data_IF_205668658160
#
_entry.id   IF_205668658160
#
_cell.length_a   1.000
_cell.length_b   1.000
_cell.length_c   1.000
_cell.angle_alpha   90.00
_cell.angle_beta   90.00
_cell.angle_gamma   90.00
#
_symmetry.space_group_name_H-M   'P 1'
#
loop_
_entity.id
_entity.type
_entity.pdbx_description
1 polymer ?
#
# COMPACT_ATOMS: atom_id res chain seq x y z
N UNK A 1 13.35 44.17 -46.25
CA UNK A 1 14.05 44.14 -47.87
C UNK A 1 13.90 42.61 -47.98
N UNK A 2 12.83 42.07 -47.99
CA UNK A 2 12.28 41.70 -49.75
C UNK A 2 12.57 40.45 -50.04
N UNK A 3 12.07 39.14 -49.41
CA UNK A 3 11.02 38.66 -50.01
C UNK A 3 11.49 38.23 -51.23
N UNK A 4 10.93 36.66 -51.97
CA UNK A 4 10.20 35.84 -52.31
C UNK A 4 10.70 35.28 -53.68
N UNK A 5 10.54 34.21 -54.10
CA UNK A 5 9.58 33.03 -53.61
C UNK A 5 9.61 31.13 -53.64
N UNK A 6 9.05 31.00 -53.35
CA UNK A 6 9.12 29.19 -53.17
C UNK A 6 7.19 28.74 -54.17
N UNK A 7 7.48 27.81 -55.19
CA UNK A 7 6.74 27.33 -55.96
C UNK A 7 6.75 26.02 -55.79
N UNK A 8 5.38 25.51 -55.51
CA UNK A 8 5.37 24.29 -55.26
C UNK A 8 4.86 23.40 -56.30
N UNK A 9 4.16 21.97 -55.70
CA UNK A 9 3.82 21.00 -56.41
C UNK A 9 4.41 19.48 -57.44
N UNK A 10 3.50 18.06 -57.23
CA UNK A 10 3.10 17.68 -56.11
C UNK A 10 3.13 16.46 -56.10
N UNK A 11 2.95 15.42 -54.74
CA UNK A 11 3.13 13.78 -54.78
C UNK A 11 1.94 13.34 -55.52
N UNK A 12 2.33 12.13 -56.36
CA UNK A 12 1.56 10.90 -57.15
C UNK A 12 1.49 9.19 -56.05
N UNK A 13 1.15 9.29 -55.50
CA UNK A 13 0.80 7.69 -54.67
C UNK A 13 0.47 6.81 -55.18
N UNK A 14 1.15 5.76 -55.61
CA UNK A 14 0.87 4.56 -56.36
C UNK A 14 0.05 3.70 -55.13
N UNK A 15 -1.06 3.10 -55.63
CA UNK A 15 -1.65 2.04 -54.52
C UNK A 15 -1.27 0.71 -55.03
N UNK A 16 -0.49 0.01 -54.57
CA UNK A 16 -0.68 -1.60 -55.08
C UNK A 16 -0.74 -2.65 -53.54
N UNK A 17 -2.05 -3.19 -53.33
CA UNK A 17 -2.35 -4.53 -52.46
C UNK A 17 -1.20 -5.87 -52.41
N UNK A 18 -0.54 -6.18 -51.50
CA UNK A 18 -0.39 -7.18 -51.10
C UNK A 18 -0.64 -7.57 -49.78
N UNK A 19 -1.07 -9.01 -49.87
CA UNK A 19 -1.54 -10.04 -48.26
C UNK A 19 -0.18 -10.07 -48.19
N UNK A 20 -0.02 -10.16 -46.43
CA UNK A 20 1.03 -11.08 -45.56
C UNK A 20 1.24 -10.75 -44.05
N UNK A 21 0.06 -12.38 -44.06
CA UNK A 21 0.37 -13.22 -42.42
C UNK A 21 0.61 -12.71 -41.58
N UNK A 22 0.29 -12.41 -40.49
CA UNK A 22 1.35 -12.19 -39.27
C UNK A 22 1.48 -13.24 -38.16
N UNK A 23 2.98 -13.80 -37.72
CA UNK A 23 3.17 -14.59 -36.78
C UNK A 23 2.69 -14.30 -35.52
N UNK A 24 2.31 -15.43 -34.89
CA UNK A 24 1.95 -15.35 -33.84
C UNK A 24 3.13 -14.95 -32.96
N UNK A 25 2.76 -14.04 -31.64
CA UNK A 25 3.48 -13.48 -31.19
C UNK A 25 3.87 -14.20 -29.69
N UNK A 26 4.85 -14.87 -29.67
CA UNK A 26 5.01 -15.46 -28.68
C UNK A 26 5.20 -15.04 -27.35
N UNK A 27 4.53 -14.91 -26.33
CA UNK A 27 4.62 -14.47 -24.85
C UNK A 27 6.07 -14.53 -24.15
N UNK A 28 7.03 -13.57 -24.86
CA UNK A 28 8.09 -13.41 -23.82
C UNK A 28 7.83 -12.73 -22.43
N UNK A 29 8.00 -14.43 -21.58
CA UNK A 29 7.77 -13.91 -19.76
C UNK A 29 8.73 -12.65 -19.90
N UNK A 30 7.70 -11.26 -19.35
CA UNK A 30 8.62 -10.40 -18.44
C UNK A 30 9.51 -11.20 -17.50
N UNK A 31 11.04 -11.31 -17.45
CA UNK A 31 11.61 -11.85 -16.39
C UNK A 31 11.50 -10.64 -15.86
N UNK A 32 11.11 -10.55 -14.63
CA UNK A 32 10.84 -9.85 -13.50
C UNK A 32 12.37 -9.62 -12.91
N UNK A 33 12.55 -8.67 -13.46
CA UNK A 33 14.28 -8.19 -13.04
C UNK A 33 13.66 -7.93 -11.59
N UNK A 34 14.77 -9.21 -10.53
CA UNK A 34 14.46 -9.02 -9.27
C UNK A 34 15.59 -7.69 -9.01
N UNK A 35 15.83 -7.58 -7.68
CA UNK A 35 16.78 -6.48 -6.57
C UNK A 35 18.31 -6.94 -7.25
N UNK A 36 19.20 -6.02 -7.84
CA UNK A 36 19.90 -6.28 -8.10
C UNK A 36 20.78 -6.80 -7.16
N UNK A 37 21.68 -8.30 -7.35
CA UNK A 37 22.18 -8.70 -6.40
C UNK A 37 23.12 -8.03 -5.57
N UNK A 38 23.11 -8.52 -4.01
CA UNK A 38 23.84 -6.95 -3.23
C UNK A 38 25.17 -7.68 -3.23
N UNK A 39 26.16 -7.75 -3.52
CA UNK A 39 27.50 -7.57 -3.57
C UNK A 39 28.31 -7.96 -1.82
N UNK A 40 27.83 -8.96 -1.58
CA UNK A 40 28.04 -8.78 -0.04
C UNK A 40 29.23 -8.98 0.71
N UNK A 41 30.32 -8.63 0.12
CA UNK A 41 31.72 -8.53 0.63
C UNK A 41 32.10 -7.01 0.39
N UNK A 42 31.35 -5.99 -0.31
CA UNK A 42 31.39 -4.79 0.01
C UNK A 42 30.02 -4.53 1.01
N UNK A 43 29.04 -4.92 0.79
CA UNK A 43 28.41 -4.28 2.29
C UNK A 43 29.16 -4.46 3.61
N UNK A 44 29.23 -6.23 3.48
CA UNK A 44 29.95 -6.32 4.80
C UNK A 44 31.53 -5.37 5.47
N UNK A 45 32.28 -5.07 4.27
CA UNK A 45 33.63 -3.91 4.19
C UNK A 45 32.77 -2.64 4.41
N UNK A 46 31.80 -2.50 4.15
CA UNK A 46 30.79 -0.91 4.34
C UNK A 46 30.64 -0.91 5.99
N UNK A 47 29.85 -2.08 6.44
CA UNK A 47 29.70 -2.23 7.67
C UNK A 47 30.75 -1.81 9.04
N UNK A 48 31.86 -2.53 8.72
CA UNK A 48 32.98 -2.44 9.10
C UNK A 48 33.41 -1.16 9.31
N UNK A 49 33.84 -0.31 8.12
CA UNK A 49 34.49 1.15 7.74
C UNK A 49 33.13 2.02 8.81
N UNK A 50 31.50 1.79 8.90
CA UNK A 50 30.39 2.52 9.07
C UNK A 50 30.88 2.30 10.77
N UNK A 51 30.76 1.11 11.66
CA UNK A 51 31.01 0.56 13.06
C UNK A 51 32.26 1.40 13.47
N UNK A 52 33.72 1.00 12.91
CA UNK A 52 34.94 1.94 13.08
C UNK A 52 34.62 3.59 13.32
N UNK A 53 34.01 4.16 12.33
CA UNK A 53 34.15 5.60 12.12
C UNK A 53 32.86 5.75 13.46
N UNK A 54 32.46 5.44 13.75
CA UNK A 54 30.79 5.30 14.70
C UNK A 54 31.31 4.80 16.51
N UNK A 55 33.07 4.36 16.50
CA UNK A 55 33.44 3.90 17.32
C UNK A 55 32.34 2.43 18.06
N UNK A 56 31.59 1.84 17.10
CA UNK A 56 30.88 0.70 17.72
C UNK A 56 31.83 -0.52 17.82
N UNK A 57 31.62 -1.38 18.67
CA UNK A 57 31.97 -2.68 18.58
C UNK A 57 31.70 -3.24 17.63
N UNK A 58 32.17 -3.89 16.45
CA UNK A 58 31.24 -4.86 15.41
C UNK A 58 31.70 -6.24 16.04
N UNK A 59 30.72 -7.03 16.17
CA UNK A 59 31.03 -8.32 16.48
C UNK A 59 30.92 -8.94 15.11
N UNK A 60 31.96 -10.41 14.96
CA UNK A 60 32.57 -10.76 13.80
C UNK A 60 31.75 -11.92 14.34
N UNK A 61 30.33 -12.31 13.41
CA UNK A 61 29.49 -13.17 13.56
C UNK A 61 30.58 -14.75 12.60
N UNK A 62 31.35 -15.19 13.22
CA UNK A 62 31.47 -16.85 12.60
C UNK A 62 30.30 -17.64 12.74
N UNK A 63 29.83 -17.96 10.78
CA UNK A 63 28.87 -18.66 10.94
C UNK A 63 29.52 -20.48 11.40
N UNK A 64 28.85 -21.32 11.84
CA UNK A 64 29.08 -22.19 12.23
C UNK A 64 28.63 -23.14 11.30
N UNK A 65 29.53 -23.14 10.34
CA UNK A 65 29.74 -24.12 9.25
C UNK A 65 30.04 -25.78 9.58
N UNK A 66 28.54 -26.86 9.21
CA UNK A 66 28.65 -27.94 9.16
C UNK A 66 30.01 -28.62 8.87
N UNK A 67 30.58 -28.99 10.08
CA UNK A 67 32.65 -29.63 9.27
C UNK A 67 32.10 -30.91 8.40
N UNK A 68 31.38 -31.23 8.02
CA UNK A 68 31.16 -31.97 6.46
C UNK A 68 30.96 -31.48 5.62
N UNK A 69 30.26 -30.11 5.74
CA UNK A 69 30.04 -29.47 4.13
C UNK A 69 31.21 -27.83 4.05
N UNK A 70 32.33 -27.79 4.59
CA UNK A 70 32.71 -26.63 4.83
C UNK A 70 33.75 -26.99 3.77
N UNK A 71 33.96 -28.16 3.30
CA UNK A 71 35.13 -28.61 2.08
C UNK A 71 34.52 -28.37 0.79
N UNK A 72 33.56 -27.92 0.68
CA UNK A 72 32.17 -27.78 -0.61
C UNK A 72 32.10 -26.11 -0.55
N UNK A 73 32.41 -25.10 0.68
CA UNK A 73 31.81 -23.82 1.02
C UNK A 73 32.86 -22.89 0.76
N UNK A 74 33.25 -21.83 0.00
CA UNK A 74 34.90 -20.96 0.20
C UNK A 74 34.20 -20.45 0.99
N UNK A 75 35.39 -20.68 2.07
CA UNK A 75 35.44 -19.72 3.52
C UNK A 75 34.49 -18.78 3.45
N UNK A 76 33.62 -18.48 4.08
CA UNK A 76 32.36 -17.06 3.99
C UNK A 76 33.34 -16.01 4.58
N UNK A 77 33.01 -15.07 3.81
CA UNK A 77 33.98 -13.92 4.47
C UNK A 77 32.98 -13.88 5.79
N UNK A 78 34.00 -13.20 7.28
CA UNK A 78 33.50 -13.18 8.53
C UNK A 78 31.84 -12.07 8.31
N UNK A 79 30.47 -12.18 8.37
CA UNK A 79 29.56 -11.35 8.98
C UNK A 79 30.38 -10.29 10.29
N UNK A 80 29.89 -9.20 10.33
CA UNK A 80 29.54 -8.35 11.10
C UNK A 80 28.61 -8.12 11.33
N UNK A 81 28.36 -8.49 12.59
CA UNK A 81 26.90 -7.68 13.38
C UNK A 81 27.15 -6.33 14.32
N UNK A 82 26.54 -5.55 14.03
CA UNK A 82 26.06 -3.86 14.40
C UNK A 82 25.47 -4.35 15.72
N UNK A 83 25.94 -3.63 16.80
CA UNK A 83 25.00 -3.45 17.89
C UNK A 83 23.95 -3.22 18.03
N UNK A 84 22.87 -3.66 18.61
CA UNK A 84 21.57 -2.83 18.89
C UNK A 84 21.36 -2.06 19.71
N UNK A 85 20.66 -0.76 18.56
CA UNK A 85 20.89 0.27 19.54
C UNK A 85 19.87 0.55 20.69
N UNK A 86 20.06 0.41 21.99
CA UNK A 86 19.09 0.29 23.40
C UNK A 86 17.71 1.09 22.76
N UNK A 87 17.61 2.05 22.37
CA UNK A 87 16.22 2.75 22.97
C UNK A 87 15.61 2.29 21.56
N UNK A 88 16.16 1.18 20.71
CA UNK A 88 15.32 0.69 19.61
C UNK A 88 14.88 -1.08 20.65
N UNK A 89 15.67 -1.53 21.47
CA UNK A 89 15.76 -2.68 21.90
C UNK A 89 14.67 -2.44 23.46
N UNK A 90 14.48 -1.06 24.23
CA UNK A 90 13.33 -0.51 24.66
C UNK A 90 12.11 -0.52 24.58
N UNK A 91 11.94 -0.15 22.87
CA UNK A 91 10.83 0.24 21.92
C UNK A 91 10.03 -0.62 21.76
N UNK A 92 10.81 -2.15 21.45
CA UNK A 92 10.23 -3.39 21.21
C UNK A 92 9.50 -4.09 22.97
N UNK A 93 10.93 -3.92 23.70
CA UNK A 93 10.34 -4.66 24.84
C UNK A 93 9.38 -3.91 25.41
N UNK A 94 8.80 -2.76 25.41
CA UNK A 94 7.49 -2.16 25.88
C UNK A 94 6.26 -2.48 25.40
N UNK A 95 6.20 -2.59 23.88
CA UNK A 95 5.46 -3.06 23.34
C UNK A 95 4.94 -4.48 23.40
N UNK A 96 6.14 -5.50 23.57
CA UNK A 96 6.03 -6.59 24.21
C UNK A 96 5.37 -7.03 25.55
N UNK A 97 5.30 -6.32 26.16
CA UNK A 97 4.97 -6.53 27.79
C UNK A 97 3.20 -6.75 27.62
N UNK A 98 2.74 -5.92 26.80
CA UNK A 98 1.08 -6.06 26.99
C UNK A 98 1.11 -6.54 25.25
N UNK A 99 1.07 -6.85 24.48
CA UNK A 99 1.04 -7.46 22.93
C UNK A 99 -0.53 -7.41 22.59
N UNK A 100 -1.45 -8.38 23.77
CA UNK A 100 -2.82 -7.92 23.42
C UNK A 100 -3.64 -6.77 23.48
N UNK A 101 -3.08 -5.66 24.11
CA UNK A 101 -3.61 -4.59 24.38
C UNK A 101 -2.70 -3.12 23.82
N UNK A 102 -1.49 -3.51 23.07
CA UNK A 102 -0.67 -2.89 22.94
C UNK A 102 -1.60 -1.39 21.42
N UNK A 103 -1.75 -0.49 21.68
CA UNK A 103 -1.87 0.52 20.71
C UNK A 103 -1.68 0.62 19.69
N UNK A 104 -2.45 0.51 18.22
CA UNK A 104 -1.69 1.01 17.56
C UNK A 104 -1.03 1.97 17.20
N UNK A 105 0.09 2.19 16.18
CA UNK A 105 0.95 3.48 16.36
C UNK A 105 0.50 5.05 16.37
N UNK A 106 0.83 5.90 17.34
CA UNK A 106 0.07 7.27 17.70
C UNK A 106 0.18 7.93 16.52
N UNK A 107 -0.81 8.56 16.52
CA UNK A 107 -1.54 9.32 15.22
C UNK A 107 -0.66 10.30 14.87
N UNK A 108 0.03 10.82 15.93
CA UNK A 108 1.13 12.24 15.71
C UNK A 108 2.02 11.95 15.12
N UNK A 109 2.24 10.09 14.64
CA UNK A 109 3.76 9.44 14.11
C UNK A 109 2.76 9.30 12.30
N UNK A 110 1.37 8.83 12.19
CA UNK A 110 1.39 8.89 11.16
C UNK A 110 1.24 10.39 10.24
N UNK A 111 1.03 11.35 11.24
CA UNK A 111 0.74 12.61 10.48
C UNK A 111 2.20 13.48 9.64
N UNK A 112 3.64 12.52 10.33
CA UNK A 112 4.99 12.90 10.18
C UNK A 112 5.33 12.41 8.72
N UNK A 113 4.20 11.15 8.10
CA UNK A 113 4.98 9.97 6.80
C UNK A 113 3.77 10.44 5.85
N UNK A 114 3.43 11.46 5.09
CA UNK A 114 2.56 12.03 3.90
C UNK A 114 3.43 11.18 2.68
N UNK A 115 2.52 10.57 2.03
CA UNK A 115 2.37 10.10 0.88
C UNK A 115 1.25 10.79 -0.30
N UNK A 116 1.33 10.51 -1.77
CA UNK A 116 0.01 11.60 -2.09
C UNK A 116 -1.35 10.23 -2.20
N UNK A 117 -1.98 10.73 -1.82
CA UNK A 117 -3.77 10.18 -1.28
C UNK A 117 -3.95 9.44 -2.81
N UNK A 118 -3.91 10.63 -3.76
CA UNK A 118 -4.65 9.82 -5.20
C UNK A 118 -3.74 8.44 -5.90
N UNK A 119 -4.92 7.39 -5.82
CA UNK A 119 -4.20 5.72 -6.42
C UNK A 119 -3.53 5.35 -5.14
N UNK A 120 -3.21 5.42 -4.10
CA UNK A 120 -2.47 4.98 -2.59
C UNK A 120 -3.43 5.36 -1.45
N UNK A 121 -4.88 5.51 -1.94
CA UNK A 121 -6.03 5.22 -0.41
C UNK A 121 -5.75 4.26 0.51
N UNK A 122 -5.12 2.91 -0.18
CA UNK A 122 -4.88 1.72 0.69
C UNK A 122 -3.89 2.24 1.84
N UNK A 123 -3.10 3.38 1.79
CA UNK A 123 -1.66 3.49 3.05
C UNK A 123 -2.68 4.53 4.11
N UNK A 124 -4.16 5.25 3.78
CA UNK A 124 -4.22 5.85 5.07
C UNK A 124 -6.16 4.90 5.14
N UNK A 125 -6.20 4.33 4.81
CA UNK A 125 -7.77 4.00 5.01
C UNK A 125 -8.22 2.14 5.18
N UNK A 126 -8.25 1.80 5.99
CA UNK A 126 -8.83 0.60 5.98
C UNK A 126 -10.17 0.48 4.99
N UNK A 127 -9.86 -0.69 4.16
CA UNK A 127 -10.39 -1.14 2.97
C UNK A 127 -11.49 -1.43 3.64
N UNK A 128 -12.95 -0.77 3.34
CA UNK A 128 -14.46 -1.28 3.33
C UNK A 128 -14.66 -2.59 3.17
N UNK A 129 -15.42 -3.52 4.20
CA UNK A 129 -16.09 -4.48 3.87
C UNK A 129 -17.53 -4.37 3.16
N UNK A 130 -17.06 -4.19 1.86
CA UNK A 130 -17.89 -3.77 0.64
C UNK A 130 -18.08 -5.08 -0.45
N UNK A 131 -19.12 -5.56 -0.35
CA UNK A 131 -19.81 -7.59 -1.20
C UNK A 131 -21.16 -7.85 -0.78
N UNK A 132 -21.72 -8.74 -0.91
CA UNK A 132 -22.96 -9.49 -0.80
C UNK A 132 -22.25 -10.56 0.23
N UNK A 133 -20.90 -10.62 1.22
CA UNK A 133 -20.52 -10.78 2.05
C UNK A 133 -21.38 -10.30 3.47
N UNK A 134 -21.01 -8.70 3.45
CA UNK A 134 -21.55 -8.40 4.52
C UNK A 134 -22.80 -8.42 4.77
N UNK A 135 -23.56 -8.06 3.30
CA UNK A 135 -25.60 -7.93 3.22
C UNK A 135 -25.75 -10.09 3.94
N UNK A 136 -25.10 -10.60 4.09
CA UNK A 136 -24.85 -11.81 4.53
C UNK A 136 -24.97 -12.15 5.58
N UNK A 137 -24.13 -11.38 6.43
CA UNK A 137 -23.95 -11.23 7.81
C UNK A 137 -24.16 -10.51 8.83
N UNK A 138 -25.23 -9.36 7.21
CA UNK A 138 -26.24 -8.13 8.07
C UNK A 138 -27.57 -9.43 8.49
N UNK A 139 -27.78 -10.20 7.56
CA UNK A 139 -29.27 -10.99 7.27
C UNK A 139 -29.42 -11.85 8.40
N UNK A 140 -27.98 -12.60 8.19
CA UNK A 140 -28.03 -13.48 9.53
C UNK A 140 -28.71 -13.20 10.87
N UNK A 141 -27.50 -11.77 11.15
CA UNK A 141 -27.74 -11.29 12.12
C UNK A 141 -28.90 -10.83 12.48
N UNK A 142 -29.69 -10.35 11.54
CA UNK A 142 -31.52 -9.70 11.81
C UNK A 142 -32.27 -11.02 12.05
N UNK A 143 -31.88 -12.11 11.72
CA UNK A 143 -33.14 -13.14 11.73
C UNK A 143 -32.49 -14.49 13.40
N UNK A 144 -32.30 -13.32 13.73
CA UNK A 144 -31.97 -13.81 15.31
C UNK A 144 -31.27 -15.34 15.72
N UNK A 145 -30.28 -15.81 14.41
CA UNK A 145 -30.13 -17.22 14.15
C UNK A 145 -28.40 -17.35 15.43
N UNK A 146 -28.77 -16.14 16.38
CA UNK A 146 -26.97 -16.30 17.32
C UNK A 146 -27.18 -15.56 18.23
N UNK A 147 -27.28 -15.78 19.43
CA UNK A 147 -26.90 -15.18 21.01
C UNK A 147 -25.78 -15.12 20.71
N UNK A 148 -25.01 -13.85 21.23
CA UNK A 148 -23.62 -14.05 20.49
C UNK A 148 -22.65 -14.76 20.96
N UNK A 149 -22.24 -15.96 19.82
CA UNK A 149 -21.80 -17.11 19.85
C UNK A 149 -20.36 -17.25 20.29
N UNK A 150 -19.50 -17.49 21.17
CA UNK A 150 -18.09 -17.42 21.53
C UNK A 150 -17.47 -17.12 20.01
N UNK A 151 -17.58 -17.52 19.22
CA UNK A 151 -17.05 -17.27 17.69
C UNK A 151 -17.17 -16.16 17.10
N UNK A 152 -18.79 -15.66 17.28
CA UNK A 152 -18.49 -14.22 17.04
C UNK A 152 -17.73 -13.14 17.96
N UNK A 153 -17.44 -13.39 18.61
CA UNK A 153 -16.30 -12.44 19.29
C UNK A 153 -14.80 -12.31 19.29
N UNK A 154 -14.88 -13.27 18.72
CA UNK A 154 -13.68 -14.05 17.83
C UNK A 154 -13.05 -13.28 16.73
N UNK A 155 -14.27 -13.46 15.88
CA UNK A 155 -14.33 -12.97 14.45
C UNK A 155 -13.86 -11.44 14.57
N UNK A 156 -14.79 -10.61 15.64
CA UNK A 156 -14.65 -9.19 15.83
C UNK A 156 -13.09 -8.87 16.27
N UNK A 157 -12.06 -9.41 16.92
CA UNK A 157 -11.04 -9.01 17.58
C UNK A 157 -10.41 -9.98 16.33
N UNK A 158 -10.58 -10.99 15.43
CA UNK A 158 -9.38 -11.35 14.30
C UNK A 158 -9.79 -9.53 13.10
N UNK A 159 -10.81 -9.29 13.30
CA UNK A 159 -11.19 -8.04 12.31
C UNK A 159 -10.15 -6.68 12.61
N UNK A 160 -10.22 -6.80 14.20
CA UNK A 160 -9.74 -5.81 15.05
C UNK A 160 -8.46 -5.82 14.82
N UNK A 161 -7.68 -7.17 14.97
CA UNK A 161 -6.19 -7.46 14.96
C UNK A 161 -6.00 -6.86 13.38
N UNK A 162 -6.68 -7.71 12.46
CA UNK A 162 -6.60 -7.63 11.31
C UNK A 162 -6.35 -5.87 10.49
N UNK A 163 -7.24 -5.36 10.99
CA UNK A 163 -6.85 -3.52 11.19
C UNK A 163 -5.36 -3.04 11.27
N UNK A 164 -5.15 -3.24 12.44
CA UNK A 164 -3.84 -3.15 12.76
C UNK A 164 -3.26 -3.37 12.51
N UNK A 165 -2.78 -5.00 12.27
CA UNK A 165 -1.66 -5.89 10.50
C UNK A 165 -2.18 -4.49 9.40
N UNK A 166 -2.99 -4.27 9.02
CA UNK A 166 -2.92 -3.34 7.88
C UNK A 166 -2.63 -1.96 7.94
N UNK A 167 -2.66 -1.15 9.20
CA UNK A 167 -2.74 -0.03 9.48
C UNK A 167 -0.95 0.08 9.53
N UNK A 168 0.04 -0.85 10.58
CA UNK A 168 0.91 -1.18 10.72
C UNK A 168 1.85 -1.07 9.30
N UNK A 169 0.89 -1.93 8.36
CA UNK A 169 1.83 -1.53 7.09
C UNK A 169 1.47 -0.83 6.28
N UNK A 170 0.28 -0.45 6.37
CA UNK A 170 0.08 0.85 5.48
C UNK A 170 1.23 1.88 6.12
N UNK A 171 1.18 2.56 7.54
CA UNK A 171 2.41 2.95 8.04
C UNK A 171 3.44 3.27 7.62
N UNK A 172 4.20 2.03 7.92
CA UNK A 172 5.49 1.07 7.01
C UNK A 172 6.21 1.66 5.72
N UNK A 173 5.07 1.26 5.04
CA UNK A 173 5.44 2.00 3.76
C UNK A 173 5.25 3.27 3.66
N UNK A 174 5.02 4.02 4.30
CA UNK A 174 4.95 5.72 4.16
C UNK A 174 6.24 6.06 4.74
N UNK A 175 6.41 5.43 6.05
CA UNK A 175 8.26 5.37 6.74
C UNK A 175 9.27 5.28 5.53
N UNK A 176 9.54 3.64 5.18
CA UNK A 176 10.43 3.26 4.09
C UNK A 176 10.48 4.74 3.17
N UNK A 177 8.78 5.06 2.42
CA UNK A 177 9.09 5.45 1.02
C UNK A 177 9.81 6.94 1.09
N UNK A 178 9.52 7.78 2.36
CA UNK A 178 10.40 8.55 2.76
C UNK A 178 11.69 8.69 2.67
N UNK A 179 11.93 7.54 4.02
CA UNK A 179 13.87 7.53 4.04
C UNK A 179 14.23 7.36 2.17
N UNK A 180 13.54 5.94 1.28
CA UNK A 180 13.87 6.26 0.51
C UNK A 180 14.50 7.66 -0.62
N UNK A 181 13.36 8.38 -0.07
CA UNK A 181 13.87 9.89 -0.86
C UNK A 181 14.83 10.41 -0.47
N UNK A 182 14.57 10.62 1.14
CA UNK A 182 15.86 11.23 1.97
C UNK A 182 17.07 10.40 1.41
N UNK A 183 16.88 9.12 1.35
CA UNK A 183 18.63 8.23 1.47
C UNK A 183 19.74 8.65 -0.84
N UNK A 184 18.29 8.64 -1.37
CA UNK A 184 18.63 9.58 -2.74
C UNK A 184 18.95 10.50 -3.12
N UNK A 185 17.78 11.69 -2.02
CA UNK A 185 18.70 12.97 -1.87
C UNK A 185 20.02 12.93 -1.22
N UNK A 186 20.91 12.08 -0.46
CA UNK A 186 22.13 12.33 0.48
C UNK A 186 23.08 11.30 -1.10
N UNK A 187 22.91 10.38 -1.42
CA UNK A 187 23.25 10.15 -2.37
C UNK A 187 24.11 11.34 -3.29
N UNK A 188 22.78 12.28 -4.08
CA UNK A 188 23.14 13.31 -5.07
C UNK A 188 23.71 14.58 -4.27
N UNK A 189 23.75 14.76 -2.71
CA UNK A 189 24.53 15.38 -2.59
C UNK A 189 25.67 15.00 -2.22
N UNK A 190 26.45 13.68 -1.97
CA UNK A 190 27.43 13.51 -2.15
C UNK A 190 28.28 13.73 -3.59
N UNK A 191 27.34 13.24 -4.44
CA UNK A 191 28.23 13.31 -6.22
C UNK A 191 27.95 14.84 -6.56
N UNK A 192 27.51 15.83 -5.60
CA UNK A 192 27.71 16.85 -5.87
C UNK A 192 28.88 17.46 -4.85
N UNK A 193 28.92 17.19 -3.79
CA UNK A 193 30.30 17.33 -2.97
C UNK A 193 31.62 17.12 -4.04
N UNK A 194 31.20 15.80 -4.65
CA UNK A 194 32.74 15.53 -5.44
C UNK A 194 33.45 16.22 -6.82
N UNK A 195 32.44 17.28 -7.23
CA UNK A 195 32.79 18.75 -7.69
C UNK A 195 33.77 19.39 -6.95
N UNK A 196 34.16 19.59 -5.88
CA UNK A 196 34.99 20.29 -5.10
C UNK A 196 35.98 19.82 -4.83
N UNK A 197 36.32 18.69 -5.55
CA UNK A 197 37.77 17.90 -5.33
C UNK A 197 39.16 18.71 -5.77
N UNK A 198 38.58 19.27 -6.84
CA UNK A 198 39.87 20.13 -7.82
C UNK A 198 39.81 21.30 -7.11
N UNK A 199 39.07 22.22 -6.14
CA UNK A 199 39.08 23.25 -5.39
C UNK A 199 40.33 22.80 -3.92
N UNK A 200 40.47 21.33 -4.01
CA UNK A 200 41.40 21.36 -2.51
C UNK A 200 42.79 21.43 -3.08
N UNK A 201 43.83 21.53 -1.89
CA UNK A 201 45.18 21.17 -2.21
C UNK A 201 45.06 19.69 -2.75
N UNK A 202 46.15 19.52 -3.57
CA UNK A 202 46.42 18.27 -3.85
C UNK A 202 46.81 17.23 -3.01
N UNK A 203 47.50 17.22 -1.84
CA UNK A 203 47.77 16.34 -0.43
C UNK A 203 46.08 16.27 -0.15
N UNK A 204 45.31 16.62 -0.30
CA UNK A 204 43.72 16.30 0.64
C UNK A 204 42.71 15.70 -0.53
N UNK A 205 43.08 15.69 -1.81
CA UNK A 205 42.54 15.79 -3.17
C UNK A 205 41.71 13.77 -2.69
N UNK A 206 42.77 13.15 -2.54
CA UNK A 206 42.85 11.61 -2.10
C UNK A 206 41.78 11.02 -1.19
N UNK A 207 41.97 11.91 0.09
CA UNK A 207 41.13 11.79 0.87
C UNK A 207 39.53 12.35 0.94
N UNK A 208 39.52 13.32 0.33
CA UNK A 208 38.12 13.52 -0.26
C UNK A 208 37.30 12.43 -1.04
N UNK A 209 37.82 12.34 -1.85
CA UNK A 209 37.77 11.67 -3.04
C UNK A 209 37.05 10.28 -2.28
N UNK A 210 37.84 9.71 -1.74
CA UNK A 210 37.59 8.24 -0.59
C UNK A 210 36.46 8.55 0.63
N UNK A 211 36.49 10.01 1.47
CA UNK A 211 35.41 10.55 1.82
C UNK A 211 33.84 10.61 1.05
N UNK A 212 34.12 11.28 0.06
CA UNK A 212 32.89 11.11 -1.08
C UNK A 212 31.80 9.96 -1.18
N UNK A 213 33.15 8.85 -1.82
CA UNK A 213 32.56 7.78 -1.85
C UNK A 213 32.20 7.06 -1.38
N UNK A 214 32.71 6.77 -0.02
CA UNK A 214 32.57 6.50 0.80
C UNK A 214 31.01 6.56 1.36
N UNK A 215 30.32 8.01 1.12
CA UNK A 215 29.35 8.91 1.29
C UNK A 215 27.88 8.10 0.45
N UNK A 216 28.70 7.96 -0.74
CA UNK A 216 27.96 7.71 -2.09
C UNK A 216 27.16 6.33 -1.27
N UNK A 217 27.95 5.09 -1.27
CA UNK A 217 28.37 4.29 -0.46
C UNK A 217 27.58 3.82 0.85
N UNK A 218 27.28 4.46 1.69
CA UNK A 218 26.44 4.70 2.80
C UNK A 218 25.03 4.75 1.96
N UNK A 219 24.74 6.08 1.56
CA UNK A 219 23.34 6.09 0.93
C UNK A 219 22.72 5.60 0.17
N UNK A 220 23.89 4.38 -0.54
CA UNK A 220 23.29 3.79 -1.92
C UNK A 220 22.75 2.23 -1.06
N UNK A 221 23.63 1.89 0.37
CA UNK A 221 23.18 0.98 1.05
C UNK A 221 21.95 1.13 1.80
N UNK A 222 21.49 2.41 2.63
CA UNK A 222 20.45 2.52 3.12
C UNK A 222 19.70 2.87 2.14
N UNK A 223 19.37 3.09 0.81
CA UNK A 223 18.76 3.65 0.01
C UNK A 223 18.11 1.56 -0.34
N UNK A 224 19.22 0.55 -0.39
CA UNK A 224 18.35 -0.90 -0.25
C UNK A 224 18.10 -1.14 0.07
N UNK A 225 18.53 -0.87 2.03
CA UNK A 225 18.20 -1.62 2.88
C UNK A 225 16.46 -1.02 3.45
N UNK A 226 15.96 0.17 2.39
CA UNK A 226 14.51 0.64 2.40
C UNK A 226 13.47 -0.22 1.21
N UNK A 227 14.50 -0.39 0.30
CA UNK A 227 13.72 -1.16 -0.55
C UNK A 227 13.30 -2.77 0.08
N UNK A 228 14.71 -3.25 0.66
CA UNK A 228 13.85 -4.66 1.32
C UNK A 228 13.11 -4.49 2.11
N UNK A 229 13.28 -3.09 3.40
CA UNK A 229 12.12 -2.81 4.10
C UNK A 229 10.68 -2.65 3.43
N UNK A 230 10.72 -1.91 2.40
CA UNK A 230 9.29 -1.83 1.34
C UNK A 230 8.53 -2.87 1.29
N UNK A 231 9.43 -3.90 0.77
CA UNK A 231 9.26 -5.73 0.35
C UNK A 231 8.39 -6.06 1.43
N UNK A 232 9.74 -5.94 2.65
CA UNK A 232 8.70 -6.54 4.24
C UNK A 232 7.25 -5.81 4.22
N UNK A 233 7.15 -4.83 4.34
CA UNK A 233 6.06 -4.13 4.63
C UNK A 233 5.19 -4.05 3.73
N UNK A 234 5.44 -4.50 2.69
CA UNK A 234 4.45 -4.43 1.62
C UNK A 234 3.60 -5.77 1.63
N UNK A 235 4.29 -7.02 1.92
CA UNK A 235 3.72 -8.36 2.63
C UNK A 235 2.91 -8.32 3.85
N UNK A 236 2.79 -7.48 4.71
CA UNK A 236 1.84 -7.27 5.60
C UNK A 236 0.43 -6.70 5.44
N UNK A 237 0.84 -5.74 4.84
CA UNK A 237 -0.52 -5.17 3.76
C UNK A 237 -2.17 -6.81 3.66
N UNK A 238 -1.72 -7.71 3.02
CA UNK A 238 -1.95 -8.92 2.50
C UNK A 238 -2.43 -9.43 4.08
N UNK A 239 -1.60 -9.48 4.60
CA UNK A 239 -1.54 -10.30 6.21
C UNK A 239 -2.84 -9.72 6.65
N UNK A 240 -3.19 -8.82 6.74
CA UNK A 240 -4.13 -7.46 7.69
C UNK A 240 -5.28 -7.80 6.82
N UNK A 241 -5.22 -8.03 5.23
CA UNK A 241 -6.42 -8.08 4.72
C UNK A 241 -7.04 -9.47 4.72
N UNK A 242 -6.00 -10.40 4.92
CA UNK A 242 -6.76 -12.24 4.60
C UNK A 242 -7.08 -12.17 6.17
N UNK A 243 -6.67 -11.59 7.51
CA UNK A 243 -7.45 -11.85 8.68
C UNK A 243 -8.44 -11.27 8.80
N UNK A 244 -8.73 -10.06 8.18
CA UNK A 244 -10.05 -9.47 8.13
C UNK A 244 -10.98 -10.27 7.20
N UNK A 245 -10.59 -10.61 5.81
CA UNK A 245 -11.77 -11.23 5.44
C UNK A 245 -12.09 -12.67 6.00
N UNK A 246 -11.15 -13.79 7.04
CA UNK A 246 -11.28 -14.60 7.25
C UNK A 246 -12.40 -14.17 7.97
N UNK A 247 -12.32 -13.06 8.85
CA UNK A 247 -13.24 -12.58 10.38
C UNK A 247 -14.96 -12.58 9.59
N UNK A 248 -14.77 -11.25 8.88
CA UNK A 248 -16.46 -11.11 7.61
C UNK A 248 -16.72 -12.89 7.03
N UNK A 249 -15.82 -13.15 7.03
CA UNK A 249 -16.44 -14.85 6.10
C UNK A 249 -17.04 -15.99 7.01
N UNK A 250 -16.21 -15.66 8.04
CA UNK A 250 -16.82 -16.45 9.41
C UNK A 250 -17.92 -16.19 9.91
N UNK A 251 -18.35 -15.18 9.90
CA UNK A 251 -20.00 -14.56 10.53
C UNK A 251 -20.40 -14.65 9.25
N UNK A 252 -20.19 -15.10 7.92
CA UNK A 252 -21.32 -14.83 7.33
C UNK A 252 -22.29 -16.34 7.25
N UNK A 253 -21.25 -17.46 7.20
CA UNK A 253 -21.81 -18.68 7.80
C UNK A 253 -22.21 -19.65 6.36
N UNK A 254 -21.02 -19.09 5.10
CA UNK A 254 -20.62 -19.92 4.03
C UNK A 254 -19.89 -20.84 4.67
N UNK A 255 -20.17 -22.29 3.32
CA UNK A 255 -19.27 -23.34 3.62
C UNK A 255 -17.81 -23.32 3.42
N UNK A 256 -16.73 -23.54 4.49
CA UNK A 256 -15.50 -23.35 4.19
C UNK A 256 -14.63 -23.49 2.79
N UNK A 257 -15.08 -24.14 2.41
CA UNK A 257 -14.59 -24.87 0.47
C UNK A 257 -14.74 -22.66 -0.13
N UNK A 258 -15.56 -22.71 0.01
CA UNK A 258 -16.46 -20.89 -0.49
C UNK A 258 -15.71 -20.02 0.01
N UNK A 259 -15.43 -20.25 1.84
CA UNK A 259 -14.57 -19.03 2.40
C UNK A 259 -13.20 -18.75 1.84
N UNK A 260 -12.27 -20.55 1.70
CA UNK A 260 -11.10 -20.54 1.09
C UNK A 260 -10.82 -19.65 0.17
N UNK A 261 -11.67 -20.19 -1.19
CA UNK A 261 -11.65 -19.55 -2.18
C UNK A 261 -11.58 -17.78 -2.28
N UNK A 262 -12.83 -17.50 -1.41
CA UNK A 262 -12.72 -16.29 -1.54
C UNK A 262 -12.23 -15.37 -0.46
N UNK A 263 -11.17 -15.95 0.46
CA UNK A 263 -10.00 -15.59 0.84
C UNK A 263 -9.21 -14.64 0.24
N UNK A 264 -8.31 -16.01 -1.14
CA UNK A 264 -7.18 -16.02 -2.03
C UNK A 264 -7.51 -15.00 -2.82
N UNK A 265 -9.03 -14.24 -3.45
CA UNK A 265 -8.99 -13.67 -4.20
C UNK A 265 -7.61 -11.85 -4.10
N UNK A 266 -7.13 -11.60 -5.82
CA UNK A 266 -6.91 -10.55 -5.71
C UNK A 266 -7.21 -9.31 -4.10
N UNK A 267 -6.67 -8.47 -4.09
CA UNK A 267 -6.66 -7.16 -3.25
C UNK A 267 -6.29 -5.81 -4.02
N UNK A 268 -7.57 -5.22 -4.36
CA UNK A 268 -7.27 -4.00 -5.29
C UNK A 268 -6.87 -2.78 -4.82
N UNK A 269 -7.16 -2.79 -3.23
CA UNK A 269 -6.86 -1.72 -2.36
C UNK A 269 -8.37 -0.66 -2.35
N UNK A 270 -9.50 -0.75 -2.20
CA UNK A 270 -10.59 0.17 -2.24
C UNK A 270 -11.65 -0.79 -1.39
N UNK A 271 -11.26 -2.29 -1.47
CA UNK A 271 -12.32 -2.85 -1.00
C UNK A 271 -11.87 -4.23 -0.15
N UNK A 272 -12.12 -4.47 0.81
CA UNK A 272 -11.92 -6.07 1.47
C UNK A 272 -12.51 -7.01 0.38
N UNK A 273 -13.95 -7.04 -0.30
CA UNK A 273 -14.17 -7.97 -1.19
C UNK A 273 -14.39 -7.10 -2.46
N UNK A 274 -14.26 -7.86 -3.49
CA UNK A 274 -14.44 -6.91 -4.75
C UNK A 274 -15.52 -7.33 -5.50
N UNK A 275 -15.85 -6.34 -6.80
CA UNK A 275 -17.08 -7.40 -7.48
C UNK A 275 -16.61 -8.85 -8.04
N UNK A 276 -15.28 -9.30 -7.89
CA UNK A 276 -15.00 -10.50 -8.10
C UNK A 276 -15.53 -11.35 -6.96
N UNK A 277 -15.84 -10.98 -5.99
CA UNK A 277 -16.48 -11.89 -4.91
C UNK A 277 -17.48 -12.25 -5.10
N UNK A 278 -18.50 -11.27 -5.44
CA UNK A 278 -19.83 -11.64 -5.41
C UNK A 278 -20.06 -12.36 -6.80
N UNK A 279 -19.23 -12.26 -7.92
CA UNK A 279 -18.81 -13.11 -8.88
C UNK A 279 -19.04 -14.76 -8.88
N UNK A 280 -18.11 -14.68 -8.11
CA UNK A 280 -17.60 -16.00 -7.53
C UNK A 280 -18.61 -16.45 -6.89
N UNK A 281 -19.27 -15.59 -5.41
CA UNK A 281 -20.32 -16.33 -4.63
C UNK A 281 -21.73 -16.36 -5.38
N UNK A 282 -21.97 -15.80 -6.75
CA UNK A 282 -22.67 -16.67 -7.43
C UNK A 282 -22.53 -18.33 -8.40
N UNK A 283 -21.10 -17.81 -8.90
CA UNK A 283 -20.88 -19.27 -9.49
C UNK A 283 -21.13 -20.55 -8.86
N UNK A 284 -21.18 -20.60 -7.58
CA UNK A 284 -20.51 -21.68 -6.62
C UNK A 284 -21.91 -22.09 -6.28
N UNK A 285 -22.06 -23.46 -5.74
CA UNK A 285 -23.40 -24.03 -6.41
C UNK A 285 -24.01 -23.69 -4.65
N UNK A 286 -23.53 -24.19 -3.71
CA UNK A 286 -23.00 -24.31 -2.13
C UNK A 286 -23.24 -22.95 -1.90
N UNK A 287 -22.78 -21.67 -2.15
CA UNK A 287 -22.67 -20.03 -2.44
C UNK A 287 -24.51 -19.93 -2.33
N UNK A 288 -24.52 -20.52 -3.75
CA UNK A 288 -25.88 -19.79 -4.05
C UNK A 288 -27.39 -20.51 -3.01
N UNK A 289 -26.98 -21.60 -2.95
CA UNK A 289 -27.75 -22.40 -1.91
C UNK A 289 -28.14 -21.55 -0.43
N UNK A 290 -27.05 -20.74 -0.43
CA UNK A 290 -27.46 -20.18 0.79
C UNK A 290 -27.52 -18.82 0.79
N UNK A 291 -26.93 -18.38 0.20
CA UNK A 291 -27.81 -17.06 -0.28
C UNK A 291 -29.48 -17.27 -0.62
N UNK A 292 -29.69 -18.19 -1.06
CA UNK A 292 -31.30 -18.19 -1.83
C UNK A 292 -32.07 -18.54 0.02
N UNK A 293 -31.02 -19.29 1.19
CA UNK A 293 -31.98 -19.36 2.06
C UNK A 293 -32.31 -17.64 3.12
N UNK A 294 -31.06 -17.34 2.81
CA UNK A 294 -31.12 -15.92 3.46
C UNK A 294 -32.27 -14.80 2.33
N UNK A 295 -32.51 -15.50 1.70
CA UNK A 295 -33.35 -14.32 0.73
C UNK A 295 -32.91 -13.63 0.00
N UNK A 296 -31.38 -13.82 -0.26
CA UNK A 296 -30.50 -12.52 -0.92
C UNK A 296 -30.65 -13.05 -2.39
N UNK A 297 -31.27 -14.02 -3.15
CA UNK A 297 -31.11 -14.37 -4.23
C UNK A 297 -32.24 -13.33 -5.45
N UNK A 298 -31.05 -12.57 -6.04
CA UNK A 298 -31.61 -11.74 -7.15
C UNK A 298 -31.97 -12.78 -8.09
N UNK A 299 -33.20 -12.89 -8.48
CA UNK A 299 -33.96 -13.58 -9.71
C UNK A 299 -32.91 -13.64 -10.91
N UNK A 300 -32.41 -14.27 -11.73
CA UNK A 300 -31.61 -14.41 -12.69
C UNK A 300 -32.96 -13.61 -13.86
N UNK A 301 -32.58 -12.28 -14.06
CA UNK A 301 -33.45 -11.95 -15.06
C UNK A 301 -34.46 -12.39 -16.02
N UNK A 302 -35.70 -13.21 -15.80
CA UNK A 302 -36.07 -14.45 -16.66
C UNK A 302 -35.87 -13.55 -17.37
N UNK A 303 -35.70 -13.95 -18.86
CA UNK A 303 -35.82 -13.36 -19.95
C UNK A 303 -37.56 -13.79 -19.92
N UNK A 304 -38.40 -12.85 -20.34
CA UNK A 304 -39.48 -13.64 -20.44
C UNK A 304 -39.75 -13.79 -21.70
N UNK A 305 -40.38 -14.95 -21.92
CA UNK A 305 -39.86 -15.19 -23.81
C UNK A 305 -40.67 -14.27 -23.96
N UNK A 306 -40.13 -13.69 -25.21
CA UNK A 306 -40.28 -12.28 -26.10
C UNK A 306 -41.49 -13.03 -26.71
N UNK A 307 -42.35 -12.71 -26.27
CA UNK A 307 -44.13 -12.90 -26.87
C UNK A 307 -43.93 -11.60 -28.14
N UNK A 308 -43.96 -12.10 -29.37
CA UNK A 308 -43.91 -11.30 -30.15
C UNK A 308 -45.28 -10.67 -30.50
N UNK A 309 -44.90 -9.42 -29.97
CA UNK A 309 -46.28 -8.72 -29.70
C UNK A 309 -47.12 -8.56 -31.52
N UNK A 310 -48.36 -8.62 -31.99
CA UNK A 310 -48.81 -8.42 -33.30
C UNK A 310 -48.70 -6.96 -33.39
N UNK A 311 -48.28 -6.47 -34.62
CA UNK A 311 -48.10 -4.93 -34.64
C UNK A 311 -49.33 -4.06 -34.88
N UNK A 312 -49.33 -2.96 -33.71
CA UNK A 312 -50.40 -2.50 -33.78
C UNK A 312 -50.84 -1.91 -34.92
N UNK A 313 -51.97 -2.33 -35.60
CA UNK A 313 -52.89 -1.67 -36.71
C UNK A 313 -52.68 -0.21 -36.45
N UNK A 314 -51.57 0.31 -37.43
CA UNK A 314 -51.93 1.95 -37.83
C UNK A 314 -53.13 2.38 -38.04
N UNK A 315 -53.76 2.40 -37.01
CA UNK A 315 -54.75 4.03 -37.78
C UNK A 315 -54.06 5.40 -37.54
N UNK A 316 -53.95 5.44 -38.70
CA UNK A 316 -53.46 6.95 -39.34
C UNK A 316 -54.71 8.06 -38.89
N UNK A 317 -54.22 8.90 -37.90
CA UNK A 317 -54.89 9.89 -37.40
C UNK A 317 -53.96 11.08 -38.07
N UNK A 318 -54.57 12.27 -38.46
CA UNK A 318 -53.19 13.32 -38.74
C UNK A 318 -52.60 14.65 -38.12
N UNK A 319 -51.45 15.29 -38.82
CA UNK A 319 -50.60 16.01 -37.91
C UNK A 319 -51.75 17.06 -37.78
N UNK A 320 -50.88 17.36 -36.18
CA UNK A 320 -51.45 19.23 -35.62
C UNK A 320 -49.85 19.34 -35.34
N UNK A 321 -49.73 20.04 -35.98
CA UNK A 321 -48.08 21.04 -36.23
C UNK A 321 -48.58 22.08 -34.86
N UNK A 322 -47.99 21.62 -33.59
CA UNK A 322 -47.47 22.95 -32.61
C UNK A 322 -46.05 22.74 -32.38
N UNK A 323 -46.07 24.56 -32.60
CA UNK A 323 -44.46 24.35 -32.30
C UNK A 323 -44.59 25.72 -31.08
N UNK A 324 -43.34 25.38 -29.90
CA UNK A 324 -43.47 26.40 -28.91
C UNK A 324 -42.10 26.19 -28.44
N UNK A 325 -41.02 27.65 -28.75
CA UNK A 325 -40.00 27.50 -27.82
C UNK A 325 -40.47 28.35 -26.52
N UNK A 326 -39.45 27.96 -25.86
CA UNK A 326 -39.31 28.81 -24.77
C UNK A 326 -38.02 28.25 -23.80
N UNK A 327 -37.27 29.37 -24.46
CA UNK A 327 -36.04 29.44 -23.07
C UNK A 327 -36.20 29.50 -21.99
N UNK A 328 -35.17 29.25 -20.99
CA UNK A 328 -34.71 29.84 -19.91
C UNK A 328 -34.01 28.61 -19.53
N UNK A 329 -32.40 28.76 -19.12
CA UNK A 329 -31.67 30.45 -18.58
C UNK A 329 -31.30 30.09 -16.95
N UNK A 330 -30.75 30.43 -16.52
CA UNK A 330 -29.90 30.76 -14.88
C UNK A 330 -30.57 29.45 -14.03
N UNK A 331 -29.13 29.62 -13.24
CA UNK A 331 -28.40 30.39 -12.78
C UNK A 331 -27.44 29.61 -11.69
N UNK A 332 -26.15 30.16 -11.63
CA UNK A 332 -25.24 29.63 -10.57
C UNK A 332 -25.15 29.71 -9.14
N UNK A 333 -24.46 28.92 -8.25
CA UNK A 333 -24.28 29.35 -6.96
C UNK A 333 -23.20 28.08 -7.06
N UNK A 334 -21.66 28.13 -6.82
CA UNK A 334 -21.09 28.83 -5.72
C UNK A 334 -21.75 28.28 -4.13
N UNK A 335 -20.40 27.28 -3.93
CA UNK A 335 -20.00 27.00 -2.42
C UNK A 335 -19.10 27.31 -1.87
N UNK A 336 -18.38 28.28 -1.24
CA UNK A 336 -17.34 28.68 -0.40
C UNK A 336 -17.21 28.07 0.88
N UNK A 337 -15.81 27.73 0.92
CA UNK A 337 -15.36 27.25 2.29
C UNK A 337 -15.78 28.14 3.37
N UNK A 338 -15.68 27.48 4.12
CA UNK A 338 -16.04 28.19 5.85
C UNK A 338 -15.10 27.38 6.80
N UNK A 339 -14.08 28.26 7.28
CA UNK A 339 -13.10 27.89 8.71
C UNK A 339 -13.27 29.43 9.08
N UNK A 340 -13.74 28.63 11.04
CA UNK A 340 -13.26 29.73 12.20
C UNK A 340 -13.87 28.88 13.09
N UNK A 341 -12.77 28.33 14.14
CA UNK A 341 -12.57 29.09 15.31
C UNK A 341 -13.64 29.92 16.26
N UNK A 342 -13.80 29.73 17.22
CA UNK A 342 -13.81 30.31 18.47
C UNK A 342 -13.40 29.82 19.40
N UNK A 343 -12.53 30.08 20.37
CA UNK A 343 -12.61 30.49 21.75
C UNK A 343 -12.72 31.82 22.39
N UNK A 344 -12.75 32.21 23.37
CA UNK A 344 -12.43 31.70 24.55
C UNK A 344 -13.37 31.79 26.30
N UNK A 345 -13.22 31.40 27.10
CA UNK A 345 -13.40 31.38 28.41
C UNK A 345 -12.73 31.26 29.47
N UNK A 346 -11.94 31.95 29.74
CA UNK A 346 -11.28 32.30 31.05
C UNK A 346 -11.84 31.74 32.35
N UNK A 347 -11.62 30.86 32.91
CA UNK A 347 -11.46 31.02 34.74
C UNK A 347 -10.72 30.61 35.87
N UNK A 348 -10.34 31.68 36.75
CA UNK A 348 -9.15 31.27 37.53
C UNK A 348 -9.70 30.50 38.96
N UNK A 349 -9.08 30.12 39.25
CA UNK A 349 -8.60 29.80 40.72
C UNK A 349 -7.14 29.02 41.07
N UNK A 350 -6.45 30.32 41.94
CA UNK A 350 -5.26 30.21 42.76
C UNK A 350 -5.63 29.01 43.91
N UNK A 351 -4.51 28.43 44.10
CA UNK A 351 -3.80 28.19 45.40
C UNK A 351 -2.65 26.97 45.08
N UNK A 352 -1.04 27.63 45.50
CA UNK A 352 0.17 27.52 45.78
C UNK A 352 0.27 27.50 47.91
N UNK A 353 0.55 26.82 48.08
CA UNK A 353 2.09 26.95 49.16
C UNK A 353 3.18 26.25 48.82
N UNK A 354 4.02 26.42 49.37
CA UNK A 354 5.40 27.18 50.07
C UNK A 354 6.52 25.86 49.82
N UNK A 355 7.27 25.60 49.69
CA UNK A 355 8.08 24.21 50.32
C UNK A 355 9.18 24.68 51.45
N UNK A 356 8.73 23.42 51.78
CA UNK A 356 9.34 23.44 53.51
C UNK A 356 11.12 22.87 53.73
N UNK A 357 11.98 23.11 54.46
CA UNK A 357 13.71 23.38 54.52
C UNK A 357 13.88 21.80 55.06
N UNK A 358 15.01 21.67 54.66
CA UNK A 358 15.97 20.88 55.38
C UNK A 358 16.22 20.81 56.58
N UNK A 359 16.65 19.89 57.79
CA UNK A 359 18.18 19.37 57.39
C UNK A 359 18.61 18.51 58.02
N UNK A 360 19.71 17.54 57.84
CA UNK A 360 20.34 17.15 58.78
C UNK A 360 20.12 14.76 59.42
N UNK A 361 21.02 14.52 58.11
CA UNK A 361 22.28 13.68 59.02
C UNK A 361 22.92 12.87 57.79
#
# INVERSE_FOLDING_TARGET
MEDGEQEDQPEGVEQQLTSSSSPSEAVVGTEVSGPLPINHRAHQELLRRVAQNLGLPAEETVEQEDPLVDILSPKSPSSIALPLIKTIQSNYKTVWQTPASSAPTAKGVEHKYFAPSKGCEFLFCHPSPCSLVVSAVNERQRYGQQAPAPKAKEAKRLDLFGRKVYSSGGLQLRIVNQQAIFNRHNFNSWAVMGKFKDSLPQGSQQEFTALVDEGKGVAKTSLQASLDSADTAARTVPSGVVMRRSAWLQESGLPPEVQNTLQDLPFEGSGLFSDQTDARLHSLKDSRAMLKSLGMHTPATQRKPFKPEPPPQRQSQPHHRHESYRRRGRDNRRWHNNNNNNAPGQNQGQRKPQPGTKPGF
#
